data_IF_825552684830
#
_entry.id   IF_825552684830
#
_cell.length_a   1.000
_cell.length_b   1.000
_cell.length_c   1.000
_cell.angle_alpha   90.00
_cell.angle_beta   90.00
_cell.angle_gamma   90.00
#
_symmetry.space_group_name_H-M   'P 1'
#
loop_
_entity.id
_entity.type
_entity.pdbx_description
1 polymer ?
#
# COMPACT_ATOMS: atom_id res chain seq x y z
N UNK A 1 -6.01 12.07 -33.04
CA UNK A 1 -5.02 11.84 -34.29
C UNK A 1 -3.65 11.86 -32.96
N UNK A 2 -2.57 10.74 -33.29
CA UNK A 2 -1.97 10.66 -31.77
C UNK A 2 -0.72 11.54 -32.38
N UNK A 3 -0.50 12.37 -31.67
CA UNK A 3 0.76 13.25 -31.88
C UNK A 3 2.31 13.29 -31.04
N UNK A 4 3.08 13.96 -31.26
CA UNK A 4 4.01 13.61 -30.26
C UNK A 4 4.09 14.21 -28.83
N UNK A 5 3.26 15.02 -28.70
CA UNK A 5 2.67 15.71 -27.25
C UNK A 5 1.45 14.74 -26.43
N UNK A 6 0.97 13.94 -27.33
CA UNK A 6 0.08 13.06 -26.42
C UNK A 6 1.16 11.37 -25.98
N UNK A 7 2.10 11.45 -26.88
CA UNK A 7 2.99 10.32 -26.48
C UNK A 7 3.77 11.26 -25.09
N UNK A 8 4.10 12.26 -25.22
CA UNK A 8 4.79 12.73 -23.99
C UNK A 8 4.11 12.82 -22.82
N UNK A 9 3.16 13.23 -23.26
CA UNK A 9 1.80 13.17 -22.06
C UNK A 9 1.65 11.88 -21.26
N UNK A 10 2.11 11.01 -22.27
CA UNK A 10 1.49 9.34 -21.26
C UNK A 10 2.71 9.13 -20.75
N UNK A 11 4.00 9.30 -21.24
CA UNK A 11 5.07 9.18 -20.54
C UNK A 11 5.27 9.46 -19.32
N UNK A 12 5.02 10.90 -19.17
CA UNK A 12 4.85 11.79 -18.13
C UNK A 12 3.51 11.38 -17.04
N UNK A 13 2.53 10.80 -17.43
CA UNK A 13 1.41 10.08 -16.85
C UNK A 13 1.98 8.51 -16.19
N UNK A 14 2.70 7.86 -16.94
CA UNK A 14 3.36 6.93 -16.03
C UNK A 14 4.51 7.34 -15.16
N UNK A 15 5.49 8.34 -15.17
CA UNK A 15 6.64 8.31 -14.30
C UNK A 15 5.13 9.15 -13.00
N UNK A 16 4.60 10.02 -13.29
CA UNK A 16 3.33 10.12 -12.05
C UNK A 16 2.60 9.04 -11.22
N UNK A 17 2.60 8.03 -11.71
CA UNK A 17 1.96 7.10 -11.35
C UNK A 17 2.51 6.63 -10.85
N UNK A 18 3.64 6.20 -10.91
CA UNK A 18 4.83 5.17 -10.44
C UNK A 18 5.11 6.07 -9.44
N UNK A 19 5.89 7.49 -9.36
CA UNK A 19 5.93 8.43 -8.04
C UNK A 19 4.87 8.54 -7.10
N UNK A 20 3.72 8.46 -7.33
CA UNK A 20 2.62 8.25 -6.66
C UNK A 20 2.80 7.04 -5.63
N UNK A 21 2.42 5.94 -6.46
CA UNK A 21 2.64 4.28 -5.23
C UNK A 21 3.98 4.34 -5.08
N UNK A 22 4.46 4.53 -5.52
CA UNK A 22 6.28 3.80 -4.95
C UNK A 22 6.25 4.28 -3.65
N UNK A 23 5.86 6.05 -3.93
CA UNK A 23 6.82 7.02 -2.28
C UNK A 23 5.16 6.54 -1.42
N UNK A 24 4.10 6.77 -1.90
CA UNK A 24 2.71 6.53 -0.78
C UNK A 24 3.26 4.73 -0.37
N UNK A 25 3.58 3.59 -1.30
CA UNK A 25 4.14 2.60 -0.57
C UNK A 25 4.75 2.68 0.57
N UNK A 26 6.08 3.05 0.14
CA UNK A 26 6.89 3.40 0.96
C UNK A 26 6.76 3.85 2.42
N UNK A 27 6.22 5.26 2.12
CA UNK A 27 5.36 5.55 3.39
C UNK A 27 4.51 4.78 4.52
N UNK A 28 3.70 4.04 3.48
CA UNK A 28 2.36 3.30 4.10
C UNK A 28 3.44 2.12 4.75
N UNK A 29 4.30 1.94 4.48
CA UNK A 29 5.15 0.56 5.11
C UNK A 29 5.97 1.13 6.20
N UNK A 30 6.34 2.18 6.29
CA UNK A 30 7.10 3.08 7.14
C UNK A 30 6.09 2.93 8.64
N UNK A 31 4.99 3.74 8.29
CA UNK A 31 4.04 3.34 9.56
C UNK A 31 3.07 2.44 9.49
N UNK A 32 2.31 2.20 8.91
CA UNK A 32 1.64 0.71 8.83
C UNK A 32 2.82 -0.96 9.24
N UNK A 33 3.72 -0.95 8.54
CA UNK A 33 4.20 -1.91 9.36
C UNK A 33 4.28 -1.93 10.99
N UNK A 34 5.05 -1.47 11.47
CA UNK A 34 4.78 -0.76 12.81
C UNK A 34 3.27 -1.08 13.50
N UNK A 35 2.44 -0.39 12.87
CA UNK A 35 1.26 -0.87 13.13
C UNK A 35 0.91 -2.35 13.23
N UNK A 36 0.81 -3.14 12.35
CA UNK A 36 0.68 -4.93 12.14
C UNK A 36 1.31 -5.22 13.12
N UNK A 37 2.65 -5.22 13.49
CA UNK A 37 3.19 -5.25 14.52
C UNK A 37 2.61 -5.49 16.00
N UNK A 38 2.31 -4.25 15.89
CA UNK A 38 2.03 -3.70 17.73
C UNK A 38 0.56 -4.67 17.14
N UNK A 39 -0.32 -4.50 16.51
CA UNK A 39 -1.25 -5.22 16.75
C UNK A 39 -0.89 -6.75 16.83
N UNK A 40 -0.50 -7.21 15.98
CA UNK A 40 0.51 -8.86 16.49
C UNK A 40 0.66 -8.98 18.00
N UNK A 41 1.87 -8.14 18.65
CA UNK A 41 2.85 -8.29 19.96
C UNK A 41 1.64 -8.58 20.97
N UNK A 42 0.35 -6.91 21.12
CA UNK A 42 -0.62 -6.89 21.56
C UNK A 42 -2.14 -7.68 21.65
N UNK A 43 -2.06 -8.72 21.10
CA UNK A 43 -2.97 -9.75 20.58
C UNK A 43 -3.47 -10.89 21.72
N UNK A 44 -4.20 -11.30 21.91
CA UNK A 44 -4.68 -12.23 23.49
C UNK A 44 -3.21 -13.55 23.43
N UNK A 45 -2.90 -13.80 22.00
CA UNK A 45 -1.85 -15.19 21.96
C UNK A 45 -0.42 -14.31 21.68
N UNK A 46 -0.03 -12.80 21.78
CA UNK A 46 0.29 -12.19 21.29
C UNK A 46 1.85 -12.17 22.42
N UNK A 47 2.97 -11.61 21.98
CA UNK A 47 4.63 -11.51 23.15
C UNK A 47 3.98 -10.87 24.10
N UNK A 48 3.02 -9.68 23.94
CA UNK A 48 2.64 -8.86 25.63
C UNK A 48 1.15 -8.18 25.26
N UNK A 49 0.34 -9.33 25.66
CA UNK A 49 -0.83 -9.32 25.33
C UNK A 49 -1.77 -7.81 26.35
N UNK A 50 -2.46 -7.03 25.42
CA UNK A 50 -3.06 -6.01 26.04
C UNK A 50 -4.38 -5.99 24.99
N UNK A 51 -5.24 -6.21 25.66
CA UNK A 51 -6.69 -6.27 25.00
C UNK A 51 -7.05 -4.95 24.77
N UNK A 52 -6.50 -3.76 25.36
CA UNK A 52 -7.16 -2.08 25.59
C UNK A 52 -6.16 -1.62 23.84
N UNK A 53 -5.01 -2.07 24.14
CA UNK A 53 -3.81 -1.03 23.17
C UNK A 53 -5.06 -2.16 22.09
N UNK A 54 -4.74 -3.64 21.39
CA UNK A 54 -5.27 -4.05 20.32
C UNK A 54 -6.74 -3.32 20.05
N UNK A 55 -7.28 -3.40 21.12
CA UNK A 55 -8.81 -3.23 20.87
C UNK A 55 -8.83 -1.31 19.83
N UNK A 56 -8.26 -0.55 20.51
CA UNK A 56 -7.83 0.74 19.88
C UNK A 56 -7.26 0.67 18.44
N UNK A 57 -6.32 0.20 18.86
CA UNK A 57 -5.46 0.03 17.14
C UNK A 57 -6.43 -0.31 16.44
N UNK A 58 -6.91 -1.75 16.52
CA UNK A 58 -7.86 -2.57 15.78
C UNK A 58 -9.27 -1.68 15.08
N UNK A 59 -9.63 -0.95 16.08
CA UNK A 59 -11.24 -0.52 15.51
C UNK A 59 -10.54 0.74 14.93
N UNK A 60 -8.91 1.65 15.27
CA UNK A 60 -8.95 2.95 14.41
C UNK A 60 -8.53 2.11 13.04
N UNK A 61 -7.91 1.01 12.93
CA UNK A 61 -7.40 0.73 11.64
C UNK A 61 -8.91 0.27 10.96
N UNK A 62 -9.92 -0.60 11.22
CA UNK A 62 -11.04 -0.85 10.68
C UNK A 62 -11.93 0.19 10.38
N UNK A 63 -12.07 1.35 11.18
CA UNK A 63 -12.55 2.59 10.47
C UNK A 63 -11.92 3.18 9.26
N UNK A 64 -10.80 3.12 9.01
CA UNK A 64 -10.34 3.82 8.46
C UNK A 64 -10.40 3.28 6.68
N UNK A 65 -10.28 1.55 7.07
CA UNK A 65 -10.29 0.50 6.09
C UNK A 65 -12.08 0.83 5.41
N UNK A 66 -12.87 1.27 5.97
CA UNK A 66 -14.39 1.07 6.19
C UNK A 66 -14.76 2.42 4.83
N UNK A 67 -13.34 3.63 5.02
CA UNK A 67 -14.11 4.27 4.49
C UNK A 67 -13.32 4.17 2.73
N UNK A 68 -14.72 4.30 2.05
CA UNK A 68 -14.07 4.20 0.71
C UNK A 68 -12.86 5.31 0.16
N UNK A 69 -12.09 5.05 -0.53
CA UNK A 69 -10.86 5.48 -0.73
C UNK A 69 -11.00 6.76 -1.57
N UNK A 70 -11.59 7.36 -2.55
CA UNK A 70 -12.28 8.52 -3.08
C UNK A 70 -12.64 9.43 -1.77
N UNK A 71 -13.86 9.27 -1.05
CA UNK A 71 -14.12 9.81 -0.10
C UNK A 71 -13.45 10.41 1.17
N UNK A 72 -12.24 9.12 1.16
CA UNK A 72 -11.23 9.56 2.29
C UNK A 72 -10.35 10.41 1.36
N UNK A 73 -10.02 10.84 0.28
CA UNK A 73 -9.33 11.33 -0.27
C UNK A 73 -10.04 13.39 -0.64
N UNK A 74 -11.10 13.02 -0.47
CA UNK A 74 -12.02 14.07 0.26
C UNK A 74 -11.94 14.84 0.96
N UNK A 75 -12.15 14.01 2.06
CA UNK A 75 -12.05 14.37 3.39
C UNK A 75 -10.48 14.84 4.22
N UNK A 76 -9.66 14.55 3.41
CA UNK A 76 -8.58 14.75 3.51
C UNK A 76 -8.02 16.10 2.80
N UNK A 77 -8.29 16.66 1.67
CA UNK A 77 -8.07 17.60 1.32
C UNK A 77 -7.44 18.90 2.39
N UNK A 78 -8.44 19.20 3.27
CA UNK A 78 -7.94 20.25 4.12
C UNK A 78 -6.12 19.94 4.79
N UNK A 79 -6.65 18.60 5.25
CA UNK A 79 -5.15 18.47 5.70
C UNK A 79 -4.19 18.07 4.54
N UNK A 80 -4.29 17.87 3.36
CA UNK A 80 -3.05 17.62 2.71
C UNK A 80 -2.52 19.33 2.60
N UNK A 81 -3.86 20.03 2.27
CA UNK A 81 -3.85 21.55 2.09
C UNK A 81 -2.61 22.10 3.22
N UNK A 82 -2.63 21.80 3.94
CA UNK A 82 -2.31 22.47 4.99
C UNK A 82 -0.53 21.32 5.31
N UNK A 83 -0.11 19.83 5.00
CA UNK A 83 0.70 19.17 5.07
C UNK A 83 1.83 20.25 3.81
N UNK A 84 1.42 19.76 2.42
CA UNK A 84 1.55 19.94 1.29
C UNK A 84 1.90 21.67 0.89
N UNK A 85 1.06 22.27 1.26
CA UNK A 85 0.62 23.45 0.37
C UNK A 85 -0.43 23.44 -0.37
N UNK A 86 -0.74 22.60 -1.25
CA UNK A 86 -1.52 22.61 -2.11
C UNK A 86 -2.27 20.95 -1.96
N UNK A 87 -3.46 21.05 -2.68
CA UNK A 87 -4.37 19.90 -2.48
C UNK A 87 -4.62 18.77 -3.65
N UNK A 88 -3.99 19.13 -4.72
CA UNK A 88 -3.75 19.04 -6.05
C UNK A 88 -2.68 18.31 -6.59
N UNK A 89 -2.02 17.44 -7.32
CA UNK A 89 -0.92 16.97 -8.34
C UNK A 89 -0.30 15.83 -7.55
N UNK A 90 0.25 15.29 -8.10
CA UNK A 90 1.01 14.08 -7.56
C UNK A 90 1.68 14.00 -6.48
N UNK A 91 1.99 14.87 -5.92
CA UNK A 91 2.88 14.99 -4.69
C UNK A 91 1.61 15.17 -3.43
N UNK A 92 0.70 15.79 -3.64
CA UNK A 92 -0.49 16.15 -2.84
C UNK A 92 -0.91 15.00 -2.85
N UNK A 93 -1.67 14.17 -3.97
CA UNK A 93 -1.89 12.72 -3.72
C UNK A 93 -1.15 11.90 -2.90
N UNK A 94 -0.12 11.84 -2.70
CA UNK A 94 1.08 10.85 -2.11
C UNK A 94 -0.07 10.63 -0.14
N UNK A 95 -0.05 11.72 0.20
CA UNK A 95 -0.77 11.92 1.65
C UNK A 95 -2.30 11.06 1.82
N UNK A 96 -2.94 11.57 1.22
CA UNK A 96 -4.27 11.01 1.23
C UNK A 96 -3.96 9.06 1.07
N UNK A 97 -2.93 8.92 0.06
CA UNK A 97 -2.81 7.41 -0.78
C UNK A 97 -2.41 6.97 0.82
N UNK A 98 -0.99 7.45 0.92
CA UNK A 98 0.03 6.82 2.34
C UNK A 98 -1.21 6.60 3.56
N UNK A 99 -1.90 7.80 3.78
CA UNK A 99 -3.29 7.44 4.89
C UNK A 99 -3.76 6.47 4.56
N UNK A 100 -4.33 5.94 3.64
CA UNK A 100 -5.32 4.58 3.35
C UNK A 100 -4.07 3.93 3.38
N UNK A 101 -3.22 3.44 2.53
CA UNK A 101 -2.47 2.40 3.09
C UNK A 101 -2.04 1.76 4.27
N UNK A 102 -1.73 2.60 5.12
CA UNK A 102 -1.14 2.36 6.76
C UNK A 102 -2.17 1.39 7.51
N UNK A 103 -3.50 1.11 7.59
CA UNK A 103 -4.38 0.46 8.03
C UNK A 103 -4.40 -1.07 7.25
N UNK A 104 -4.41 -0.40 5.94
CA UNK A 104 -4.14 -1.78 4.97
C UNK A 104 -3.06 -2.91 5.22
N UNK A 105 -1.72 -1.81 5.24
CA UNK A 105 -0.84 -2.19 5.35
C UNK A 105 -0.55 -3.28 6.85
N UNK A 106 -1.05 -2.46 8.09
CA UNK A 106 -0.86 -3.05 9.20
C UNK A 106 -2.13 -4.23 9.34
N UNK A 107 -2.89 -4.90 8.28
CA UNK A 107 -3.60 -5.74 8.53
C UNK A 107 -2.95 -7.02 7.93
N UNK A 108 -2.22 -6.69 6.67
CA UNK A 108 -1.63 -7.65 5.72
C UNK A 108 -0.01 -7.97 6.81
N UNK A 109 0.71 -6.92 7.68
CA UNK A 109 1.66 -7.29 8.19
C UNK A 109 0.76 -8.38 9.78
N UNK A 110 -0.39 -7.86 9.91
CA UNK A 110 -0.59 -8.74 11.05
C UNK A 110 -0.89 -10.36 10.86
N UNK A 111 -1.88 -9.99 9.77
CA UNK A 111 -2.11 -11.64 9.34
C UNK A 111 -1.02 -12.29 9.00
N UNK A 112 -0.04 -11.86 8.13
CA UNK A 112 1.27 -12.42 7.97
C UNK A 112 1.99 -12.82 8.78
N UNK A 113 2.36 -12.27 10.01
CA UNK A 113 2.84 -12.85 11.15
C UNK A 113 2.09 -13.49 12.45
N UNK A 114 0.57 -13.47 11.87
CA UNK A 114 -0.19 -14.53 12.19
C UNK A 114 0.16 -16.17 12.07
N UNK A 115 0.71 -16.42 10.71
CA UNK A 115 0.53 -17.34 10.07
C UNK A 115 2.61 -18.05 10.48
N UNK A 116 3.49 -17.30 11.45
CA UNK A 116 4.57 -17.83 11.63
C UNK A 116 3.95 -18.61 13.69
N UNK A 117 4.46 -20.22 13.25
CA UNK A 117 4.45 -21.30 14.03
C UNK A 117 4.50 -20.95 15.57
N UNK A 118 3.72 -20.99 16.29
CA UNK A 118 3.99 -20.99 17.89
C UNK A 118 5.07 -21.51 18.57
N UNK A 119 5.18 -22.84 17.76
CA UNK A 119 6.38 -23.60 18.30
C UNK A 119 7.93 -22.78 18.32
N UNK A 120 8.04 -22.11 17.37
CA UNK A 120 9.15 -21.38 16.62
C UNK A 120 9.76 -20.25 17.60
N UNK A 121 8.30 -19.41 18.04
CA UNK A 121 8.27 -18.45 19.37
C UNK A 121 8.66 -18.79 20.60
N UNK A 122 7.94 -19.86 20.74
CA UNK A 122 8.43 -20.80 22.57
C UNK A 122 9.40 -21.16 22.26
N UNK A 123 10.23 -22.02 21.07
CA UNK A 123 11.65 -22.50 21.07
C UNK A 123 12.43 -21.18 21.62
N UNK A 124 12.63 -19.72 20.47
CA UNK A 124 13.33 -18.53 20.73
C UNK A 124 13.13 -18.10 22.44
N UNK A 125 11.86 -18.02 22.42
CA UNK A 125 11.30 -17.63 24.07
C UNK A 125 12.73 -18.72 25.09
N UNK A 126 12.16 -19.98 25.01
CA UNK A 126 13.13 -20.73 25.85
C UNK A 126 14.68 -20.72 25.60
N UNK A 127 14.94 -20.45 24.81
CA UNK A 127 16.61 -19.64 24.45
C UNK A 127 16.83 -18.67 25.26
N UNK A 128 15.81 -17.86 25.90
CA UNK A 128 16.52 -16.38 26.45
C UNK A 128 16.03 -15.21 25.54
N UNK A 129 15.50 -15.31 24.22
CA UNK A 129 15.36 -13.98 23.64
C UNK A 129 14.43 -13.18 23.64
N UNK A 130 14.57 -11.68 23.79
CA UNK A 130 14.06 -10.74 24.25
C UNK A 130 12.55 -10.76 23.14
N UNK A 131 11.71 -10.40 23.64
CA UNK A 131 10.73 -9.86 22.71
C UNK A 131 10.77 -8.83 21.45
N UNK A 132 11.40 -7.95 21.70
CA UNK A 132 11.80 -7.25 20.25
C UNK A 132 13.37 -8.35 18.91
N UNK A 133 13.64 -9.21 20.12
CA UNK A 133 14.78 -9.72 19.08
C UNK A 133 13.94 -11.00 18.59
N UNK A 134 13.11 -11.45 19.28
CA UNK A 134 11.89 -12.80 18.63
C UNK A 134 10.82 -11.97 17.22
N UNK A 135 10.66 -10.71 17.78
CA UNK A 135 10.01 -10.02 16.61
C UNK A 135 10.62 -9.53 15.24
N UNK A 136 11.93 -9.42 15.71
CA UNK A 136 12.93 -8.93 14.38
C UNK A 136 13.78 -9.99 13.72
N UNK A 137 14.37 -11.45 14.69
CA UNK A 137 14.81 -11.88 13.95
C UNK A 137 13.94 -13.55 13.74
N UNK A 138 12.95 -13.62 14.37
CA UNK A 138 11.96 -14.78 14.24
C UNK A 138 10.92 -14.59 13.18
N UNK A 139 10.12 -13.48 13.82
CA UNK A 139 8.80 -13.20 13.58
C UNK A 139 8.91 -12.70 11.89
N UNK A 140 9.09 -12.02 11.61
CA UNK A 140 9.47 -11.35 10.74
C UNK A 140 10.41 -11.98 9.03
N UNK A 141 11.32 -12.52 9.96
CA UNK A 141 12.00 -13.78 8.93
C UNK A 141 11.17 -15.17 8.22
N UNK A 142 10.63 -15.67 9.38
CA UNK A 142 10.29 -16.81 9.28
C UNK A 142 8.59 -16.18 8.02
N UNK A 143 8.20 -15.11 8.46
CA UNK A 143 7.07 -14.26 7.56
C UNK A 143 7.32 -13.77 6.51
N UNK A 144 8.47 -13.50 6.29
CA UNK A 144 9.11 -12.86 4.97
C UNK A 144 8.43 -13.07 3.13
N UNK A 145 7.97 -13.92 2.71
CA UNK A 145 7.39 -15.10 1.49
C UNK A 145 5.98 -14.53 2.11
N UNK A 146 5.63 -13.99 2.89
CA UNK A 146 3.72 -14.12 3.02
C UNK A 146 3.46 -12.56 3.41
N UNK A 147 4.97 -11.16 3.85
CA UNK A 147 4.86 -10.23 3.86
C UNK A 147 5.77 -9.78 2.48
N UNK A 148 6.34 -10.43 1.87
CA UNK A 148 6.59 -9.56 -0.15
C UNK A 148 4.99 -10.39 -0.61
N UNK A 149 4.51 -11.48 -0.32
CA UNK A 149 3.26 -11.39 -0.92
C UNK A 149 2.45 -10.07 -0.91
N UNK A 150 2.02 -9.92 0.39
CA UNK A 150 1.21 -8.44 1.50
C UNK A 150 1.48 -7.52 0.27
N UNK A 151 3.10 -7.10 0.24
CA UNK A 151 3.12 -6.12 -0.36
C UNK A 151 3.29 -5.87 -1.90
N UNK A 152 3.31 -6.96 -1.99
CA UNK A 152 2.72 -7.13 -3.82
C UNK A 152 1.05 -6.44 -3.91
N UNK A 153 0.42 -6.94 -3.20
CA UNK A 153 -0.93 -7.22 -3.04
C UNK A 153 -1.08 -5.29 -2.48
N UNK A 154 -0.46 -4.94 -1.83
CA UNK A 154 -0.59 -3.49 -1.69
C UNK A 154 -0.12 -2.91 -2.36
N UNK A 155 1.10 -2.73 -3.12
CA UNK A 155 1.37 -1.87 -4.09
C UNK A 155 0.41 -1.82 -5.33
N UNK A 156 0.07 -3.02 -5.67
CA UNK A 156 -1.37 -3.31 -6.52
C UNK A 156 -2.25 -2.25 -6.61
N UNK A 157 -2.49 -2.79 -5.13
CA UNK A 157 -3.81 -1.64 -4.46
C UNK A 157 -3.82 0.04 -4.77
N UNK A 158 -2.60 0.22 -4.22
CA UNK A 158 -2.14 1.79 -4.37
C UNK A 158 -2.19 2.57 -5.80
N UNK A 159 -1.45 1.58 -6.74
CA UNK A 159 -1.79 1.90 -7.66
C UNK A 159 -2.98 2.12 -8.73
N UNK A 160 -3.92 0.83 -8.12
CA UNK A 160 -5.49 1.27 -8.19
C UNK A 160 -6.20 2.72 -7.69
N UNK A 161 -5.95 2.73 -6.77
CA UNK A 161 -6.17 4.07 -5.76
C UNK A 161 -5.54 5.55 -6.52
N UNK A 162 -3.90 5.33 -6.92
CA UNK A 162 -3.95 6.41 -7.73
C UNK A 162 -4.68 6.86 -9.21
N UNK A 163 -5.24 5.78 -9.65
CA UNK A 163 -5.80 6.19 -11.26
C UNK A 163 -6.88 6.66 -10.19
N UNK A 164 -7.69 6.28 -9.21
CA UNK A 164 -9.37 6.85 -8.72
C UNK A 164 -8.57 8.30 -8.46
N UNK A 165 -7.82 8.20 -7.92
CA UNK A 165 -7.08 9.74 -7.81
C UNK A 165 -7.24 11.09 -8.78
N UNK A 166 -6.49 10.30 -9.89
CA UNK A 166 -6.99 10.95 -11.08
C UNK A 166 -8.20 11.80 -11.27
N UNK A 167 -9.01 11.32 -11.08
CA UNK A 167 -10.76 11.33 -10.75
C UNK A 167 -10.71 13.19 -10.21
N UNK A 168 -10.25 13.25 -9.55
CA UNK A 168 -10.24 14.82 -8.63
C UNK A 168 -9.13 15.71 -8.44
N UNK A 169 -8.02 15.09 -9.82
CA UNK A 169 -6.85 16.21 -10.22
C UNK A 169 -5.53 15.62 -10.09
N UNK A 170 -5.48 14.45 -9.14
CA UNK A 170 -3.88 13.73 -8.27
C UNK A 170 -2.97 13.51 -9.55
N UNK A 171 -3.04 13.76 -10.40
CA UNK A 171 -2.28 13.15 -11.93
C UNK A 171 -2.02 11.88 -12.56
N UNK A 172 -1.37 11.63 -12.92
CA UNK A 172 -0.79 10.26 -13.80
C UNK A 172 -1.62 9.72 -14.68
N UNK A 173 -1.53 8.36 -14.89
CA UNK A 173 -2.66 7.82 -15.70
C UNK A 173 -4.31 7.78 -15.92
N UNK A 174 -4.52 8.04 -14.43
CA UNK A 174 -5.57 7.68 -14.07
C UNK A 174 -6.18 9.64 -14.84
N UNK A 175 -5.58 10.91 -14.12
CA UNK A 175 -6.21 11.84 -14.78
C UNK A 175 -5.98 12.24 -16.22
N UNK A 176 -5.48 11.47 -16.77
CA UNK A 176 -5.20 11.53 -18.38
C UNK A 176 -6.39 10.79 -18.93
N UNK A 177 -6.68 9.56 -18.24
CA UNK A 177 -7.59 8.77 -18.61
C UNK A 177 -9.20 9.20 -18.88
N UNK A 178 -9.31 9.92 -17.70
CA UNK A 178 -10.72 10.72 -17.29
C UNK A 178 -10.59 12.05 -18.11
N UNK A 179 -9.29 13.18 -18.14
CA UNK A 179 -9.84 13.89 -18.53
C UNK A 179 -10.00 14.23 -19.99
N UNK A 180 -8.57 13.31 -20.91
CA UNK A 180 -9.12 13.49 -22.21
C UNK A 180 -9.54 12.23 -23.15
N UNK A 181 -9.67 10.99 -22.34
CA UNK A 181 -10.48 9.74 -22.51
C UNK A 181 -11.97 9.81 -22.22
N UNK A 182 -12.39 10.05 -21.30
CA UNK A 182 -14.09 10.42 -20.51
C UNK A 182 -14.45 11.68 -21.13
N UNK A 183 -13.89 12.51 -20.59
CA UNK A 183 -13.95 13.88 -20.92
C UNK A 183 -14.56 14.83 -22.31
N UNK A 184 -13.27 14.51 -23.03
CA UNK A 184 -13.06 14.52 -24.35
C UNK A 184 -13.42 13.44 -25.26
N UNK A 185 -14.24 12.47 -25.21
CA UNK A 185 -14.13 11.39 -25.65
C UNK A 185 -13.16 10.73 -26.72
N UNK A 186 -11.82 10.87 -26.41
CA UNK A 186 -10.42 10.44 -26.83
C UNK A 186 -10.53 8.84 -26.49
N UNK A 187 -11.37 8.01 -27.18
CA UNK A 187 -11.38 6.42 -26.76
C UNK A 187 -9.55 5.90 -27.24
N UNK A 188 -9.18 6.17 -28.24
CA UNK A 188 -7.78 5.41 -28.01
C UNK A 188 -7.12 6.15 -26.67
N UNK A 189 -7.07 7.32 -26.55
CA UNK A 189 -6.78 7.72 -25.09
C UNK A 189 -6.98 6.49 -23.85
N UNK A 190 -8.24 6.79 -23.88
CA UNK A 190 -8.44 6.03 -22.86
C UNK A 190 -8.14 4.70 -22.77
N UNK A 191 -8.47 3.75 -24.21
CA UNK A 191 -7.48 2.46 -24.40
C UNK A 191 -6.21 2.10 -24.21
N UNK A 192 -5.61 3.28 -24.36
CA UNK A 192 -3.72 3.12 -24.06
C UNK A 192 -3.63 3.39 -22.60
N UNK A 193 -4.42 4.36 -22.01
CA UNK A 193 -4.30 4.64 -20.34
C UNK A 193 -4.65 2.82 -19.46
N UNK A 194 -5.54 2.42 -19.57
CA UNK A 194 -6.07 0.99 -19.30
C UNK A 194 -5.24 0.33 -19.63
N UNK A 195 -4.37 -0.11 -20.72
CA UNK A 195 -3.62 -0.88 -21.00
C UNK A 195 -2.14 -0.62 -19.87
N UNK A 196 -1.50 0.49 -20.05
CA UNK A 196 -0.54 0.81 -19.50
C UNK A 196 -0.99 0.87 -18.00
N UNK A 197 -2.12 1.17 -17.04
CA UNK A 197 -2.16 0.82 -16.06
C UNK A 197 -2.12 -0.98 -15.66
N UNK A 198 -2.96 -1.62 -16.83
CA UNK A 198 -3.23 -3.20 -16.42
C UNK A 198 -1.46 -3.57 -16.65
N UNK A 199 -0.73 -3.16 -17.71
CA UNK A 199 0.52 -3.60 -17.54
C UNK A 199 1.47 -3.35 -16.56
N UNK A 200 1.58 -2.05 -15.57
CA UNK A 200 1.99 -1.61 -14.50
C UNK A 200 1.63 -2.36 -13.33
N UNK A 201 0.51 -2.50 -13.17
CA UNK A 201 -0.23 -3.80 -11.99
C UNK A 201 0.53 -5.18 -12.15
N UNK A 202 0.65 -6.09 -13.22
CA UNK A 202 1.11 -6.68 -13.91
C UNK A 202 2.51 -7.20 -13.74
N UNK A 203 3.56 -6.07 -14.09
CA UNK A 203 4.97 -5.92 -13.87
C UNK A 203 5.20 -6.33 -12.21
N UNK A 204 4.48 -4.89 -11.28
CA UNK A 204 4.52 -5.02 -10.21
C UNK A 204 4.27 -6.39 -9.14
N UNK A 205 3.25 -7.08 -9.79
CA UNK A 205 2.67 -8.34 -9.38
C UNK A 205 3.48 -9.74 -9.69
N UNK A 206 4.24 -9.49 -10.95
CA UNK A 206 5.13 -10.69 -11.26
C UNK A 206 6.42 -10.46 -10.93
N UNK A 207 6.99 -9.63 -10.98
CA UNK A 207 7.99 -8.80 -9.78
C UNK A 207 7.91 -9.35 -7.94
N UNK A 208 7.00 -9.36 -7.45
CA UNK A 208 7.01 -9.32 -6.24
C UNK A 208 6.77 -11.00 -6.04
N UNK A 209 5.85 -11.61 -6.57
CA UNK A 209 5.84 -12.89 -6.48
C UNK A 209 6.87 -13.78 -7.24
N UNK A 210 7.67 -13.38 -8.10
CA UNK A 210 9.06 -13.68 -8.58
C UNK A 210 10.09 -13.78 -7.48
N UNK A 211 9.78 -12.34 -6.32
CA UNK A 211 10.98 -12.27 -5.09
C UNK A 211 10.37 -13.55 -4.19
N UNK A 212 8.86 -13.23 -3.94
CA UNK A 212 8.49 -13.91 -2.94
C UNK A 212 8.71 -15.36 -3.04
N UNK A 213 8.50 -16.09 -3.80
CA UNK A 213 8.82 -17.36 -4.36
C UNK A 213 10.41 -17.64 -4.41
N UNK A 214 11.27 -17.13 -4.86
CA UNK A 214 12.89 -16.85 -4.11
C UNK A 214 12.89 -17.18 -3.28
N UNK A 215 12.09 -16.51 -2.13
CA UNK A 215 12.67 -16.62 -0.30
C UNK A 215 12.09 -17.50 0.09
N UNK A 216 10.97 -18.31 -0.52
CA UNK A 216 10.72 -19.30 -0.17
C UNK A 216 11.03 -20.62 0.49
N UNK A 217 11.49 -21.15 1.41
CA UNK A 217 12.47 -22.16 1.44
C UNK A 217 11.36 -23.60 2.33
N UNK A 218 10.07 -23.57 1.89
CA UNK A 218 9.46 -24.42 1.97
C UNK A 218 9.00 -25.28 1.40
N UNK A 219 9.97 -25.35 0.27
CA UNK A 219 10.15 -25.80 -0.93
C UNK A 219 11.15 -27.26 -0.77
#
# INVERSE_FOLDING_TARGET
MWTKQVTDMIIAGVGETLYMTLFSTFFGYVFGMPLGILLKVSDKEGLRPNAVLYKILDVIANIFRSIPFLILLILLIPFTRFLVGKSYGTTATIVPLTIAAIPFIGRMVESSLNEVDPGVIEAARSMGASNWQIVIKVMLVEARTSLISGATIVTGTILGYSAMAGTVGGGGLGDIAVRYGYNRWQTDIMLVTVILLVVLVQIFQTIGMFIANKLDKRK
#
